data_IF_604296503214
#
_entry.id   IF_604296503214
#
_cell.length_a   1.000
_cell.length_b   1.000
_cell.length_c   1.000
_cell.angle_alpha   90.00
_cell.angle_beta   90.00
_cell.angle_gamma   90.00
#
_symmetry.space_group_name_H-M   'P 1'
#
loop_
_entity.id
_entity.type
_entity.pdbx_description
1 polymer ?
#
# COMPACT_ATOMS: atom_id res chain seq x y z
N UNK A 1 29.81 5.84 -12.20
CA UNK A 1 28.36 5.61 -11.95
C UNK A 1 27.87 4.96 -13.80
N UNK A 2 27.73 3.80 -13.88
CA UNK A 2 27.18 3.32 -15.21
C UNK A 2 25.87 3.83 -15.15
N UNK A 3 25.78 4.03 -16.62
CA UNK A 3 24.57 4.89 -17.38
C UNK A 3 23.67 3.93 -17.38
N UNK A 4 23.27 2.83 -16.39
CA UNK A 4 22.17 1.62 -16.27
C UNK A 4 21.58 1.94 -15.58
N UNK A 5 19.61 2.03 -15.33
CA UNK A 5 19.32 1.58 -14.15
C UNK A 5 19.46 0.70 -13.08
N UNK A 6 18.75 0.50 -12.37
CA UNK A 6 19.27 -0.92 -11.76
C UNK A 6 19.05 -1.87 -12.39
N UNK A 7 20.05 -2.86 -12.53
CA UNK A 7 20.42 -4.04 -13.13
C UNK A 7 19.32 -4.93 -12.54
N UNK A 8 18.58 -5.84 -13.08
CA UNK A 8 18.18 -7.03 -12.96
C UNK A 8 17.00 -6.60 -12.26
N UNK A 9 16.18 -5.05 -12.82
CA UNK A 9 15.00 -4.65 -12.31
C UNK A 9 14.08 -4.57 -13.68
N UNK A 10 12.73 -4.14 -13.48
CA UNK A 10 12.30 -4.02 -14.76
C UNK A 10 12.29 -2.95 -14.91
N UNK A 11 12.32 -2.04 -16.13
CA UNK A 11 12.82 -0.68 -16.55
C UNK A 11 11.67 0.19 -17.30
N UNK A 12 10.48 -0.21 -18.20
CA UNK A 12 10.19 -0.14 -18.40
C UNK A 12 8.39 -1.20 -19.38
N UNK A 13 8.04 -0.34 -19.07
CA UNK A 13 6.46 -0.80 -19.57
C UNK A 13 6.07 -0.73 -21.50
N UNK A 14 5.44 -1.04 -22.18
CA UNK A 14 4.97 -0.94 -23.58
C UNK A 14 3.41 -0.95 -23.75
N UNK A 15 2.62 -0.54 -23.70
CA UNK A 15 0.81 -1.11 -24.60
C UNK A 15 0.91 -1.03 -25.68
N UNK A 16 0.67 -2.49 -25.70
CA UNK A 16 0.40 -2.72 -27.65
C UNK A 16 -0.74 -3.15 -27.80
N UNK A 17 -1.26 -2.01 -28.17
CA UNK A 17 -3.02 -2.07 -28.76
C UNK A 17 -3.21 -1.58 -30.06
N UNK A 18 -4.42 -1.96 -30.66
CA UNK A 18 -5.03 -1.69 -32.16
C UNK A 18 -5.55 -0.58 -32.35
N UNK A 19 -5.86 0.26 -30.12
CA UNK A 19 -6.51 1.31 -30.24
C UNK A 19 -5.66 2.17 -29.58
N UNK A 20 -5.09 2.95 -29.59
CA UNK A 20 -3.96 3.86 -28.85
C UNK A 20 -4.76 4.85 -28.64
N UNK A 21 -5.75 5.83 -29.02
CA UNK A 21 -6.49 6.60 -28.86
C UNK A 21 -7.24 6.12 -27.47
N UNK A 22 -8.06 4.93 -27.67
CA UNK A 22 -9.39 4.38 -26.54
C UNK A 22 -8.65 3.56 -25.60
N UNK A 23 -7.58 3.32 -25.44
CA UNK A 23 -6.18 3.05 -24.76
C UNK A 23 -5.87 3.97 -23.61
N UNK A 24 -5.61 5.44 -24.35
CA UNK A 24 -5.01 6.10 -23.46
C UNK A 24 -6.25 6.72 -23.18
N UNK A 25 -7.64 7.59 -23.64
CA UNK A 25 -8.52 7.88 -23.09
C UNK A 25 -8.62 7.09 -21.40
N UNK A 26 -8.91 5.45 -21.59
CA UNK A 26 -8.95 5.11 -20.94
C UNK A 26 -8.25 4.82 -19.44
N UNK A 27 -6.72 4.80 -19.79
CA UNK A 27 -6.17 4.99 -18.74
C UNK A 27 -5.60 6.44 -17.98
N UNK A 28 -5.73 7.01 -18.77
CA UNK A 28 -6.17 8.94 -18.51
C UNK A 28 -7.25 8.72 -17.48
N UNK A 29 -8.87 8.34 -18.12
CA UNK A 29 -9.67 8.56 -16.89
C UNK A 29 -9.56 7.52 -15.96
N UNK A 30 -8.86 6.54 -15.99
CA UNK A 30 -9.29 5.62 -14.80
C UNK A 30 -7.95 5.46 -13.52
N UNK A 31 -6.72 5.96 -13.94
CA UNK A 31 -5.63 6.04 -13.15
C UNK A 31 -4.70 7.16 -13.74
N UNK A 32 -5.49 8.38 -14.44
CA UNK A 32 -4.86 9.67 -14.48
C UNK A 32 -3.37 9.62 -14.95
N UNK A 33 -3.61 8.62 -15.52
CA UNK A 33 -1.75 8.68 -16.62
C UNK A 33 -2.11 9.78 -18.04
N UNK A 34 -0.75 10.51 -18.00
CA UNK A 34 -1.03 11.48 -19.37
C UNK A 34 -0.20 10.85 -20.53
N UNK A 35 -0.66 10.68 -21.55
CA UNK A 35 -0.88 10.32 -23.02
C UNK A 35 0.22 11.66 -23.81
N UNK A 36 1.38 11.58 -23.96
CA UNK A 36 2.05 12.71 -25.12
C UNK A 36 2.68 11.39 -26.00
N UNK A 37 2.89 13.02 -27.21
CA UNK A 37 3.87 12.65 -28.39
C UNK A 37 5.12 12.73 -27.55
N UNK A 38 5.74 12.18 -28.18
CA UNK A 38 7.41 12.29 -27.59
C UNK A 38 8.19 12.93 -28.88
N UNK A 39 8.18 14.27 -29.35
CA UNK A 39 8.37 15.31 -30.52
C UNK A 39 9.27 15.06 -30.65
N UNK A 40 10.95 14.78 -29.79
CA UNK A 40 11.95 14.58 -30.07
C UNK A 40 12.21 13.19 -30.44
N UNK A 41 11.15 11.98 -30.19
CA UNK A 41 11.88 10.83 -30.71
C UNK A 41 11.39 10.84 -32.10
N UNK A 42 12.33 10.27 -33.20
CA UNK A 42 12.44 10.20 -34.43
C UNK A 42 11.36 9.35 -34.63
N UNK A 43 10.80 8.34 -33.78
CA UNK A 43 9.40 7.75 -34.01
C UNK A 43 8.08 8.16 -33.40
N UNK A 44 8.17 9.54 -33.04
CA UNK A 44 7.18 10.39 -32.39
C UNK A 44 6.35 9.22 -31.80
N UNK A 45 6.99 8.56 -30.94
CA UNK A 45 6.38 7.65 -30.09
C UNK A 45 5.55 8.07 -28.81
N UNK A 46 4.39 7.29 -28.63
CA UNK A 46 3.71 8.19 -27.19
C UNK A 46 4.06 7.59 -26.01
N UNK A 47 4.92 8.40 -25.32
CA UNK A 47 4.87 8.42 -24.28
C UNK A 47 3.55 8.08 -22.73
N UNK A 48 3.75 7.71 -21.84
CA UNK A 48 2.67 6.96 -20.82
C UNK A 48 3.65 7.67 -19.49
N UNK A 49 2.67 8.90 -18.63
CA UNK A 49 3.73 9.54 -17.36
C UNK A 49 2.59 9.33 -16.27
N UNK A 50 2.26 9.29 -15.21
CA UNK A 50 2.22 9.55 -14.09
C UNK A 50 2.48 9.91 -13.06
N UNK A 51 2.29 11.47 -13.38
CA UNK A 51 2.16 12.58 -12.66
C UNK A 51 3.80 13.07 -13.09
N UNK A 52 4.73 13.32 -12.61
CA UNK A 52 6.06 13.45 -12.62
C UNK A 52 6.97 12.45 -13.51
N UNK A 53 6.68 11.25 -13.23
CA UNK A 53 6.82 9.78 -13.77
C UNK A 53 7.16 9.39 -14.99
N UNK A 54 7.84 9.58 -15.85
CA UNK A 54 7.69 8.80 -17.13
C UNK A 54 7.87 7.31 -16.83
N UNK A 55 6.76 6.36 -17.18
CA UNK A 55 5.90 4.96 -16.59
C UNK A 55 6.13 4.15 -18.01
N UNK A 56 5.74 4.66 -18.94
CA UNK A 56 6.10 3.68 -20.42
C UNK A 56 6.11 4.40 -22.06
N UNK A 57 5.71 3.35 -22.32
CA UNK A 57 5.13 3.68 -24.00
C UNK A 57 3.89 3.45 -24.18
N UNK A 58 3.37 3.73 -25.41
CA UNK A 58 2.39 2.95 -26.24
C UNK A 58 2.48 2.78 -27.75
N UNK A 59 2.25 1.69 -27.92
CA UNK A 59 2.90 1.30 -29.45
C UNK A 59 1.21 0.76 -30.67
N UNK A 60 0.75 1.03 -31.41
CA UNK A 60 -0.08 0.85 -32.40
C UNK A 60 0.87 -0.53 -33.32
N UNK A 61 -0.66 -1.69 -32.67
CA UNK A 61 -0.16 -3.01 -33.37
C UNK A 61 -0.88 -2.87 -34.53
N UNK A 62 -2.00 -2.06 -35.34
CA UNK A 62 -1.56 -1.96 -36.62
C UNK A 62 -0.45 -1.15 -37.64
N UNK A 63 0.31 -1.23 -36.94
CA UNK A 63 1.84 -1.10 -37.69
C UNK A 63 2.56 -2.24 -38.38
N UNK A 64 2.44 -2.25 -39.58
CA UNK A 64 3.07 -3.38 -40.37
C UNK A 64 4.72 -4.13 -39.41
N UNK A 65 5.01 -3.28 -38.60
CA UNK A 65 6.13 -4.02 -38.17
C UNK A 65 5.24 -5.15 -37.25
N UNK A 66 4.52 -5.13 -36.71
CA UNK A 66 3.96 -6.07 -35.47
C UNK A 66 3.66 -7.25 -36.73
N UNK A 67 3.44 -8.68 -36.56
CA UNK A 67 2.48 -9.67 -37.10
C UNK A 67 1.24 -9.21 -36.97
N UNK A 68 0.19 -9.57 -38.32
CA UNK A 68 -0.95 -9.34 -37.78
C UNK A 68 -1.76 -10.62 -36.80
N UNK A 69 -3.04 -9.65 -36.31
CA UNK A 69 -3.38 -10.94 -35.29
C UNK A 69 -3.32 -10.93 -33.91
N UNK A 70 -2.30 -10.03 -33.54
CA UNK A 70 -1.46 -10.17 -32.38
C UNK A 70 -2.38 -9.66 -31.39
N UNK A 71 -2.99 -9.91 -30.13
CA UNK A 71 -3.74 -9.82 -29.23
C UNK A 71 -2.92 -8.40 -28.89
N UNK A 72 -4.01 -7.35 -27.79
CA UNK A 72 -3.55 -6.39 -26.56
C UNK A 72 -2.72 -7.07 -25.86
N UNK A 73 -1.28 -6.31 -25.61
CA UNK A 73 -1.12 -6.86 -24.44
C UNK A 73 0.36 -5.51 -23.90
N UNK A 74 0.95 -6.28 -22.69
CA UNK A 74 1.65 -5.28 -22.17
C UNK A 74 3.25 -5.74 -22.56
N UNK A 75 3.84 -5.04 -23.13
CA UNK A 75 5.71 -5.94 -23.15
C UNK A 75 6.53 -5.20 -21.91
N UNK A 76 7.16 -6.20 -21.32
CA UNK A 76 8.15 -5.93 -19.89
C UNK A 76 9.39 -5.86 -20.04
N UNK A 77 9.89 -5.18 -19.85
CA UNK A 77 11.73 -4.72 -20.23
C UNK A 77 12.33 -5.20 -18.81
N UNK A 78 12.75 -5.58 -18.97
CA UNK A 78 14.08 -6.17 -17.81
C UNK A 78 15.34 -5.92 -18.08
N UNK A 79 16.06 -4.70 -16.83
CA UNK A 79 17.56 -4.23 -17.50
C UNK A 79 17.97 -5.24 -17.28
N UNK A 80 19.41 -5.38 -17.88
CA UNK A 80 20.52 -6.32 -18.38
C UNK A 80 21.76 -5.38 -18.75
N UNK A 81 23.08 -6.11 -18.13
CA UNK A 81 24.11 -5.90 -17.98
C UNK A 81 24.80 -5.93 -19.66
N UNK A 82 24.32 -7.06 -20.37
CA UNK A 82 24.41 -8.27 -21.50
C UNK A 82 23.47 -8.83 -22.11
N UNK A 83 22.76 -8.04 -23.01
CA UNK A 83 21.32 -8.69 -24.05
C UNK A 83 22.35 -10.22 -24.27
N UNK A 84 23.27 -10.36 -25.16
CA UNK A 84 23.34 -11.44 -25.80
C UNK A 84 23.82 -12.72 -24.56
N UNK A 85 24.68 -12.35 -23.67
CA UNK A 85 24.53 -13.40 -22.98
C UNK A 85 23.44 -14.09 -22.32
N UNK A 86 22.86 -12.63 -21.54
CA UNK A 86 22.11 -13.43 -20.68
C UNK A 86 21.18 -14.02 -21.85
N UNK A 87 21.20 -13.60 -22.98
CA UNK A 87 19.45 -14.99 -23.80
C UNK A 87 20.58 -16.04 -23.98
N UNK A 88 21.68 -16.18 -24.05
CA UNK A 88 22.57 -17.19 -24.28
C UNK A 88 21.89 -18.25 -23.36
N UNK A 89 21.56 -17.57 -21.89
CA UNK A 89 21.98 -18.17 -20.50
C UNK A 89 20.48 -18.46 -20.48
N UNK A 90 19.81 -18.01 -20.65
CA UNK A 90 18.41 -17.55 -20.47
C UNK A 90 17.68 -19.07 -21.46
N UNK A 91 18.24 -19.01 -22.69
CA UNK A 91 18.34 -20.26 -23.60
C UNK A 91 18.42 -21.77 -23.21
N UNK A 92 19.76 -21.65 -22.72
CA UNK A 92 20.54 -22.80 -21.98
C UNK A 92 19.14 -23.23 -20.93
N UNK A 93 18.39 -21.99 -20.11
CA UNK A 93 17.86 -22.77 -19.11
C UNK A 93 16.99 -22.82 -19.27
N UNK A 94 16.34 -22.68 -20.64
CA UNK A 94 14.76 -23.13 -21.44
C UNK A 94 14.07 -22.54 -21.52
N UNK A 95 14.55 -21.43 -21.73
CA UNK A 95 13.81 -20.50 -22.28
C UNK A 95 13.61 -20.58 -23.55
N UNK A 96 12.35 -20.39 -24.51
CA UNK A 96 12.23 -19.78 -26.11
C UNK A 96 12.83 -18.51 -26.18
N UNK A 97 13.68 -18.39 -27.99
CA UNK A 97 14.25 -16.51 -27.89
C UNK A 97 12.94 -16.71 -28.88
N UNK A 98 12.37 -15.56 -28.42
CA UNK A 98 10.81 -15.52 -29.82
C UNK A 98 11.54 -14.21 -30.00
N UNK A 99 12.37 -13.02 -30.16
CA UNK A 99 12.92 -11.85 -31.01
C UNK A 99 14.36 -12.44 -30.20
N UNK A 100 15.48 -12.60 -31.40
CA UNK A 100 17.19 -12.38 -30.98
C UNK A 100 17.83 -11.57 -30.69
N UNK A 101 18.62 -11.38 -29.94
CA UNK A 101 19.40 -10.27 -29.86
C UNK A 101 19.15 -9.00 -31.04
N UNK A 102 19.17 -7.89 -30.94
CA UNK A 102 19.30 -6.84 -32.05
C UNK A 102 19.43 -5.19 -31.10
N UNK A 103 20.19 -4.55 -32.30
CA UNK A 103 20.32 -3.05 -31.81
C UNK A 103 18.94 -1.81 -32.13
N UNK A 104 17.83 -1.85 -31.24
CA UNK A 104 16.82 -1.06 -31.31
C UNK A 104 17.18 0.44 -31.70
N UNK A 105 17.56 0.47 -32.55
CA UNK A 105 18.65 2.19 -32.91
C UNK A 105 19.51 2.17 -32.30
N UNK A 106 19.83 3.78 -31.87
CA UNK A 106 20.47 4.04 -31.07
C UNK A 106 20.24 4.20 -29.54
N UNK A 107 18.72 3.46 -28.83
CA UNK A 107 18.08 3.71 -27.97
C UNK A 107 18.82 2.48 -27.20
N UNK A 108 19.39 1.44 -27.43
CA UNK A 108 19.41 0.11 -26.75
C UNK A 108 19.97 -1.28 -27.46
N UNK A 109 19.80 -2.24 -26.97
CA UNK A 109 20.42 -3.71 -27.36
C UNK A 109 18.94 -4.50 -26.24
N UNK A 110 18.41 -5.13 -27.13
CA UNK A 110 17.04 -6.14 -26.65
C UNK A 110 17.25 -7.14 -27.16
N UNK A 111 16.54 -8.37 -26.64
CA UNK A 111 15.95 -9.63 -26.94
C UNK A 111 14.64 -9.68 -26.41
N UNK A 112 13.72 -10.50 -26.88
CA UNK A 112 12.71 -10.79 -26.25
C UNK A 112 11.87 -12.74 -26.08
N UNK A 113 12.01 -13.00 -24.94
CA UNK A 113 11.96 -14.01 -24.52
C UNK A 113 11.00 -14.90 -24.14
N UNK A 114 10.60 -16.41 -24.30
CA UNK A 114 9.42 -16.75 -23.22
C UNK A 114 9.83 -17.81 -22.02
N UNK A 115 9.57 -17.44 -21.23
CA UNK A 115 10.31 -18.27 -20.19
C UNK A 115 10.07 -19.42 -19.83
N UNK A 116 10.58 -20.06 -19.18
CA UNK A 116 10.45 -22.14 -19.15
C UNK A 116 8.73 -21.98 -18.56
N UNK A 117 8.04 -21.14 -17.79
CA UNK A 117 6.90 -21.63 -17.32
C UNK A 117 5.69 -21.00 -18.57
N UNK A 118 5.72 -20.00 -19.31
CA UNK A 118 5.57 -19.93 -20.32
C UNK A 118 5.12 -17.65 -20.48
N UNK A 119 5.42 -17.50 -19.42
CA UNK A 119 5.89 -15.49 -19.86
C UNK A 119 6.35 -15.23 -20.74
N UNK A 120 6.06 -14.25 -21.44
CA UNK A 120 6.95 -13.29 -21.95
C UNK A 120 7.52 -12.34 -21.54
N UNK A 121 8.86 -12.13 -21.58
CA UNK A 121 9.78 -10.85 -21.04
C UNK A 121 10.98 -10.51 -21.95
N UNK A 122 10.86 -8.87 -21.93
CA UNK A 122 12.04 -8.45 -23.06
C UNK A 122 12.90 -8.30 -22.00
N UNK A 123 14.54 -8.41 -22.57
CA UNK A 123 16.12 -8.26 -21.57
C UNK A 123 15.97 -6.80 -22.67
N UNK A 124 16.55 -5.91 -21.73
CA UNK A 124 16.93 -4.19 -22.17
C UNK A 124 18.56 -3.57 -21.78
N UNK A 125 19.32 -3.69 -22.34
CA UNK A 125 20.37 -3.43 -22.15
C UNK A 125 20.38 -1.68 -22.76
N UNK A 126 20.50 -0.69 -22.08
CA UNK A 126 20.26 0.34 -22.33
C UNK A 126 21.62 1.33 -22.73
N UNK A 127 21.19 1.97 -23.84
CA UNK A 127 22.19 3.15 -24.64
C UNK A 127 22.39 4.45 -24.55
N UNK A 128 21.33 4.73 -25.46
CA UNK A 128 20.45 6.01 -24.99
C UNK A 128 18.91 6.62 -24.58
N UNK A 129 18.61 5.53 -24.01
CA UNK A 129 17.42 5.02 -23.42
C UNK A 129 17.33 3.78 -22.17
N UNK A 130 17.14 4.56 -21.15
CA UNK A 130 17.20 3.93 -19.48
C UNK A 130 16.43 2.88 -19.25
N UNK A 131 15.22 3.37 -19.84
CA UNK A 131 13.63 3.12 -19.35
C UNK A 131 13.42 4.48 -17.98
N UNK A 132 12.97 3.97 -16.89
CA UNK A 132 12.47 4.57 -15.91
C UNK A 132 13.67 5.34 -15.39
N UNK A 133 13.34 7.10 -15.28
CA UNK A 133 14.55 7.62 -14.85
C UNK A 133 15.08 7.58 -13.61
N UNK A 134 14.07 6.87 -12.47
CA UNK A 134 13.88 6.90 -11.20
C UNK A 134 12.89 5.70 -10.59
N UNK A 135 13.33 4.32 -10.24
CA UNK A 135 13.04 3.91 -9.37
C UNK A 135 11.53 4.40 -8.65
N UNK A 136 10.28 4.12 -8.82
CA UNK A 136 9.35 5.02 -8.50
C UNK A 136 9.67 4.21 -6.69
N UNK A 137 9.16 5.49 -5.37
CA UNK A 137 9.18 5.18 -3.79
C UNK A 137 7.85 4.27 -3.62
N UNK A 138 8.15 3.32 -2.73
CA UNK A 138 7.18 2.67 -2.01
C UNK A 138 5.96 3.72 -1.81
N UNK A 139 4.67 3.55 -2.65
CA UNK A 139 3.09 4.43 -2.01
C UNK A 139 3.51 5.62 -3.21
N UNK A 140 4.69 5.27 -4.62
CA UNK A 140 3.98 6.42 -5.67
C UNK A 140 2.49 6.15 -5.94
N UNK A 141 1.44 6.66 -6.42
CA UNK A 141 -0.05 7.18 -6.99
C UNK A 141 0.34 6.60 -8.47
N UNK A 142 -0.40 5.23 -8.39
CA UNK A 142 -0.96 4.92 -9.69
C UNK A 142 0.42 4.78 -10.89
N UNK A 143 1.86 4.44 -10.34
CA UNK A 143 3.02 4.40 -10.73
C UNK A 143 3.27 2.74 -9.98
N UNK A 144 3.94 2.01 -11.27
CA UNK A 144 4.40 0.58 -11.54
C UNK A 144 5.85 0.82 -10.50
N UNK A 145 5.61 -0.11 -9.46
CA UNK A 145 6.73 -0.10 -8.20
C UNK A 145 6.94 -1.59 -8.32
N UNK A 146 6.16 -2.29 -8.67
CA UNK A 146 6.62 -4.19 -8.28
C UNK A 146 6.19 -4.86 -9.80
N UNK A 147 6.49 -6.07 -9.63
CA UNK A 147 5.99 -6.68 -10.82
C UNK A 147 5.60 -8.08 -9.99
N UNK A 148 4.80 -8.44 -10.67
CA UNK A 148 4.53 -10.39 -9.95
C UNK A 148 4.22 -11.14 -12.01
N UNK A 149 4.94 -12.27 -11.47
CA UNK A 149 4.72 -13.06 -12.51
C UNK A 149 4.01 -14.28 -11.16
N UNK A 150 2.21 -14.52 -12.16
CA UNK A 150 1.47 -14.88 -12.01
C UNK A 150 1.41 -16.39 -12.75
N UNK A 151 1.57 -17.65 -12.48
CA UNK A 151 1.77 -18.76 -12.88
C UNK A 151 1.54 -19.94 -12.46
N UNK A 152 1.42 -21.20 -12.69
CA UNK A 152 1.45 -22.85 -11.86
C UNK A 152 2.46 -23.02 -11.24
N UNK A 153 3.45 -22.75 -11.49
CA UNK A 153 4.78 -22.86 -10.78
C UNK A 153 5.76 -21.84 -10.62
N UNK A 154 5.63 -20.93 -9.35
CA UNK A 154 6.23 -19.97 -8.95
C UNK A 154 7.77 -20.29 -9.09
N UNK A 155 8.11 -21.12 -7.90
CA UNK A 155 9.17 -22.15 -8.05
C UNK A 155 10.20 -21.99 -9.16
N UNK A 156 9.75 -23.14 -10.18
CA UNK A 156 10.39 -23.07 -11.49
C UNK A 156 10.68 -21.32 -12.13
N UNK A 157 9.70 -20.50 -12.21
CA UNK A 157 10.01 -19.47 -12.41
C UNK A 157 11.13 -18.42 -11.46
N UNK A 158 10.76 -18.54 -10.48
CA UNK A 158 12.39 -17.89 -9.57
C UNK A 158 13.63 -18.66 -9.70
N UNK A 159 13.60 -20.12 -10.11
CA UNK A 159 15.01 -20.61 -10.17
C UNK A 159 15.28 -20.24 -12.01
N UNK A 160 14.40 -20.08 -12.23
CA UNK A 160 14.91 -19.50 -13.88
C UNK A 160 15.41 -18.11 -14.26
N UNK A 161 14.71 -16.86 -13.08
CA UNK A 161 14.92 -16.01 -13.40
C UNK A 161 16.46 -15.69 -12.61
N UNK A 162 16.22 -16.59 -11.13
CA UNK A 162 17.72 -15.80 -10.50
C UNK A 162 18.96 -16.97 -11.08
N UNK A 163 19.00 -17.80 -12.27
CA UNK A 163 19.88 -18.56 -13.02
C UNK A 163 20.23 -17.55 -14.34
N UNK A 164 19.54 -16.83 -14.60
CA UNK A 164 19.29 -15.91 -15.56
C UNK A 164 19.97 -14.20 -15.18
N UNK A 165 19.96 -13.88 -14.18
CA UNK A 165 20.44 -12.57 -13.34
C UNK A 165 21.24 -12.83 -12.43
N UNK A 166 21.86 -11.93 -11.89
CA UNK A 166 23.03 -11.95 -10.78
C UNK A 166 23.04 -13.06 -9.80
N UNK A 167 22.22 -14.47 -9.92
CA UNK A 167 22.30 -14.86 -9.17
C UNK A 167 21.06 -14.58 -7.91
N UNK A 168 20.13 -13.87 -8.00
CA UNK A 168 19.30 -13.91 -7.45
C UNK A 168 17.78 -13.08 -8.13
N UNK A 169 16.54 -13.79 -7.84
CA UNK A 169 15.48 -12.77 -8.83
C UNK A 169 15.07 -11.88 -9.43
N UNK A 170 14.92 -10.71 -10.25
CA UNK A 170 15.00 -9.72 -10.44
C UNK A 170 14.20 -8.89 -9.16
N UNK A 171 14.72 -7.75 -9.04
CA UNK A 171 14.63 -7.07 -8.31
C UNK A 171 13.38 -6.30 -7.95
N UNK A 172 12.69 -6.28 -7.12
CA UNK A 172 11.06 -5.77 -7.06
C UNK A 172 9.97 -6.58 -7.53
N UNK A 173 10.39 -8.23 -8.32
CA UNK A 173 9.50 -8.98 -8.36
C UNK A 173 9.03 -10.09 -7.46
N UNK A 174 8.01 -10.38 -7.60
CA UNK A 174 7.48 -11.32 -6.70
C UNK A 174 6.74 -12.76 -8.12
N UNK A 175 6.74 -13.90 -7.64
CA UNK A 175 6.63 -14.90 -8.09
C UNK A 175 5.24 -15.54 -7.49
N UNK A 176 4.02 -15.69 -7.77
CA UNK A 176 2.68 -16.05 -7.58
C UNK A 176 2.05 -17.26 -7.79
N UNK A 177 1.67 -18.52 -7.20
CA UNK A 177 0.35 -19.37 -7.64
C UNK A 177 -0.46 -18.60 -8.45
N UNK A 178 -0.78 -18.74 -9.44
CA UNK A 178 -2.37 -19.04 -10.25
C UNK A 178 -2.75 -19.11 -11.27
N UNK A 179 -3.33 -20.34 -10.04
CA UNK A 179 -4.21 -21.91 -10.67
C UNK A 179 -5.71 -21.43 -11.52
N UNK A 180 -5.46 -20.12 -11.71
CA UNK A 180 -7.24 -19.92 -12.53
C UNK A 180 -6.43 -18.98 -13.82
N UNK A 181 -5.01 -18.85 -13.86
CA UNK A 181 -5.09 -18.11 -15.17
C UNK A 181 -5.45 -18.48 -16.09
N UNK A 182 -5.73 -18.26 -17.77
CA UNK A 182 -5.79 -19.16 -18.30
C UNK A 182 -4.13 -18.54 -19.80
N UNK A 183 -3.25 -18.30 -18.88
CA UNK A 183 -1.40 -18.23 -19.60
C UNK A 183 -0.90 -17.71 -18.22
N UNK A 184 0.13 -18.03 -18.11
CA UNK A 184 1.35 -17.61 -17.42
C UNK A 184 2.03 -15.90 -17.88
N UNK A 185 1.59 -14.89 -16.95
CA UNK A 185 1.96 -13.92 -17.02
C UNK A 185 2.50 -12.57 -16.25
N UNK A 186 3.56 -12.11 -16.89
CA UNK A 186 3.96 -10.75 -15.47
C UNK A 186 2.69 -9.94 -15.97
N UNK A 187 2.32 -9.16 -14.71
CA UNK A 187 1.22 -7.67 -14.17
C UNK A 187 2.14 -6.94 -13.47
N UNK A 188 1.95 -5.67 -13.58
CA UNK A 188 1.94 -4.54 -12.88
C UNK A 188 1.66 -4.35 -11.71
N UNK A 189 2.04 -4.26 -10.37
CA UNK A 189 1.55 -4.01 -9.45
C UNK A 189 1.29 -1.77 -9.53
N UNK A 190 0.08 -1.46 -9.19
CA UNK A 190 -0.12 -0.15 -8.83
C UNK A 190 -0.71 0.36 -7.38
N UNK A 191 -0.55 1.09 -6.57
CA UNK A 191 -0.86 1.75 -5.59
C UNK A 191 -1.70 2.75 -5.81
N UNK A 192 -2.98 2.43 -5.28
CA UNK A 192 -3.93 3.59 -5.59
C UNK A 192 -4.54 4.41 -4.40
N UNK A 193 -4.96 5.51 -3.93
CA UNK A 193 -5.47 5.71 -2.81
C UNK A 193 -7.20 5.44 -2.79
N UNK A 194 -7.99 5.40 -3.71
CA UNK A 194 -9.23 5.09 -3.91
C UNK A 194 -9.45 3.55 -5.06
N UNK A 195 -10.14 2.49 -4.42
CA UNK A 195 -10.18 1.62 -5.06
C UNK A 195 -11.41 1.43 -5.73
N UNK A 196 -12.28 1.91 -5.03
CA UNK A 196 -13.76 2.00 -5.06
C UNK A 196 -14.38 2.85 -6.77
N UNK A 197 -13.55 4.44 -6.26
CA UNK A 197 -13.70 5.91 -7.86
C UNK A 197 -12.45 4.51 -8.38
N UNK A 198 -11.48 3.89 -8.72
CA UNK A 198 -10.83 3.39 -9.45
C UNK A 198 -11.97 2.05 -10.30
N UNK A 199 -12.70 1.43 -9.64
CA UNK A 199 -13.75 0.60 -10.16
C UNK A 199 -15.03 1.12 -10.70
N UNK A 200 -15.29 2.21 -10.10
CA UNK A 200 -16.37 3.05 -10.54
C UNK A 200 -15.53 3.72 -12.10
N UNK A 201 -14.48 4.19 -12.41
CA UNK A 201 -14.21 4.63 -13.72
C UNK A 201 -13.91 4.01 -14.60
N UNK A 202 -13.10 2.56 -13.85
CA UNK A 202 -13.22 1.60 -15.20
C UNK A 202 -14.38 0.68 -16.02
N UNK A 203 -15.37 0.90 -14.86
CA UNK A 203 -16.72 0.06 -15.57
C UNK A 203 -17.19 1.14 -16.23
N UNK A 204 -17.02 2.50 -15.65
CA UNK A 204 -17.87 3.65 -16.64
C UNK A 204 -16.57 3.93 -18.19
N UNK A 205 -15.51 3.25 -18.22
CA UNK A 205 -15.14 3.35 -19.61
C UNK A 205 -14.83 1.97 -20.22
N UNK A 206 -15.82 0.87 -19.97
CA UNK A 206 -15.85 -0.50 -20.52
C UNK A 206 -14.90 -1.30 -20.04
N UNK A 207 -14.03 -1.32 -18.92
CA UNK A 207 -13.28 -2.17 -18.16
C UNK A 207 -13.92 -2.33 -17.34
N UNK A 208 -12.80 -3.39 -16.39
CA UNK A 208 -13.14 -3.67 -14.81
C UNK A 208 -12.30 -3.63 -13.86
N UNK A 209 -12.99 -4.04 -12.95
CA UNK A 209 -11.62 -4.16 -11.52
C UNK A 209 -12.40 -5.62 -10.89
N UNK A 210 -11.84 -6.39 -10.82
CA UNK A 210 -11.93 -7.91 -10.02
C UNK A 210 -10.90 -7.75 -8.69
N UNK A 211 -11.25 -8.16 -7.66
CA UNK A 211 -10.82 -8.69 -6.20
C UNK A 211 -10.32 -9.76 -6.73
N UNK A 212 -8.80 -10.11 -6.75
CA UNK A 212 -8.14 -11.60 -6.61
C UNK A 212 -7.76 -11.47 -5.35
N UNK A 213 -7.06 -12.88 -5.34
CA UNK A 213 -6.78 -13.66 -3.68
C UNK A 213 -5.42 -12.35 -3.14
N UNK A 214 -5.18 -12.76 -1.84
CA UNK A 214 -4.25 -11.49 -0.92
C UNK A 214 -4.91 -9.77 -0.96
N UNK A 215 -6.17 -10.26 -0.82
CA UNK A 215 -6.75 -8.73 -1.09
C UNK A 215 -6.27 -7.32 -2.60
N UNK A 216 -5.89 -8.20 -3.02
CA UNK A 216 -5.28 -7.48 -4.03
C UNK A 216 -6.80 -7.06 -5.16
N UNK A 217 -6.48 -5.89 -6.02
CA UNK A 217 -7.82 -6.33 -7.33
C UNK A 217 -6.46 -6.35 -9.00
N UNK A 218 -7.43 -6.89 -9.62
CA UNK A 218 -7.04 -6.70 -11.07
C UNK A 218 -7.90 -5.51 -11.47
N UNK A 219 -7.18 -4.39 -12.30
CA UNK A 219 -8.09 -3.88 -13.30
C UNK A 219 -7.86 -4.43 -14.82
N UNK A 220 -9.09 -4.26 -16.05
CA UNK A 220 -8.83 -5.00 -17.43
C UNK A 220 -9.36 -3.70 -17.78
N UNK A 221 -8.84 -3.74 -18.98
CA UNK A 221 -8.97 -2.69 -19.84
C UNK A 221 -9.85 -3.08 -21.20
N UNK A 222 -10.70 -2.56 -21.42
CA UNK A 222 -11.83 -3.13 -22.96
C UNK A 222 -11.00 -4.19 -23.88
N UNK A 223 -9.70 -3.72 -23.75
CA UNK A 223 -8.85 -4.60 -24.88
C UNK A 223 -7.87 -5.69 -24.07
N UNK A 224 -8.31 -5.79 -22.97
CA UNK A 224 -7.68 -6.96 -22.11
C UNK A 224 -6.55 -6.36 -21.33
N UNK A 225 -5.74 -5.21 -21.21
CA UNK A 225 -4.91 -4.86 -20.84
C UNK A 225 -4.79 -4.71 -19.27
N UNK A 226 -4.03 -5.64 -18.48
CA UNK A 226 -4.31 -5.67 -16.73
C UNK A 226 -3.19 -5.11 -16.22
N UNK A 227 -3.51 -4.42 -15.23
CA UNK A 227 -2.93 -4.29 -14.43
C UNK A 227 -3.26 -4.61 -12.70
N UNK A 228 -2.59 -4.82 -11.64
CA UNK A 228 -2.43 -5.47 -10.18
C UNK A 228 -2.83 -4.18 -9.43
N UNK A 229 -3.80 -3.46 -9.33
CA UNK A 229 -3.95 -2.93 -8.55
C UNK A 229 -4.07 -2.92 -7.11
N UNK A 230 -3.12 -2.28 -6.27
CA UNK A 230 -3.39 -2.33 -4.33
C UNK A 230 -3.55 -1.09 -3.97
N UNK A 231 -4.54 -1.19 -3.14
CA UNK A 231 -4.09 -0.14 -2.01
C UNK A 231 -3.13 0.34 -0.62
N UNK A 232 -2.25 1.05 -0.88
CA UNK A 232 -0.98 0.76 -0.02
C UNK A 232 -1.49 0.17 1.68
N UNK A 233 -1.00 -0.06 2.09
CA UNK A 233 -1.47 -0.87 3.88
C UNK A 233 -1.65 0.59 4.73
N UNK A 234 -1.09 1.29 4.11
CA UNK A 234 -1.39 2.55 5.17
C UNK A 234 -2.12 3.47 4.32
N UNK A 235 -2.99 2.89 3.19
CA UNK A 235 -4.40 3.38 3.10
C UNK A 235 -5.57 2.51 3.60
N UNK A 236 -5.44 1.35 4.20
CA UNK A 236 -6.31 0.07 4.22
C UNK A 236 -7.05 0.39 5.37
N UNK A 237 -8.01 1.05 5.58
CA UNK A 237 -9.00 1.60 6.22
C UNK A 237 -9.15 0.22 7.74
N UNK A 238 -8.96 0.45 8.91
CA UNK A 238 -8.61 -1.07 9.85
C UNK A 238 -10.13 -0.97 10.46
N UNK A 239 -10.63 -0.34 10.89
CA UNK A 239 -11.87 -0.09 10.79
C UNK A 239 -13.09 0.97 10.56
N UNK A 240 -14.21 1.18 10.29
CA UNK A 240 -15.13 1.95 9.73
C UNK A 240 -16.62 1.38 10.89
N UNK A 241 -16.84 2.75 11.05
CA UNK A 241 -18.27 3.01 11.63
C UNK A 241 -19.26 3.82 11.46
N UNK A 242 -20.59 4.21 11.47
CA UNK A 242 -21.76 4.90 10.82
C UNK A 242 -20.71 6.23 10.40
N UNK A 243 -20.07 6.56 11.59
CA UNK A 243 -19.20 8.41 11.10
C UNK A 243 -17.48 8.26 11.13
N UNK A 244 -17.11 7.46 11.22
CA UNK A 244 -15.61 7.36 11.63
C UNK A 244 -15.00 6.40 10.71
N UNK A 245 -14.17 6.79 10.54
CA UNK A 245 -13.17 5.97 9.53
C UNK A 245 -11.67 5.78 10.66
N UNK A 246 -10.97 4.74 11.16
CA UNK A 246 -9.56 4.89 11.63
C UNK A 246 -8.84 4.34 10.48
N UNK A 247 -7.98 4.78 10.34
CA UNK A 247 -6.65 4.29 8.97
C UNK A 247 -5.40 4.59 9.91
N UNK A 248 -4.30 4.16 9.04
CA UNK A 248 -2.86 3.90 9.61
C UNK A 248 -2.49 5.59 9.50
N UNK A 249 -1.60 5.67 10.43
CA UNK A 249 -0.55 6.58 10.23
C UNK A 249 0.17 7.20 9.49
N UNK A 250 0.60 8.55 8.78
CA UNK A 250 1.36 8.83 7.75
C UNK A 250 2.47 9.81 8.27
N UNK A 251 3.70 9.99 7.26
CA UNK A 251 4.14 11.41 7.74
C UNK A 251 3.53 12.39 7.61
N UNK A 252 1.83 12.34 6.76
CA UNK A 252 1.72 13.99 5.94
C UNK A 252 0.48 14.06 7.66
N UNK A 253 0.36 13.63 8.60
CA UNK A 253 -0.36 13.54 9.65
C UNK A 253 0.37 14.31 10.76
N UNK A 254 1.90 14.82 10.38
CA UNK A 254 2.51 15.24 11.79
C UNK A 254 2.08 16.73 11.77
N UNK A 255 1.06 17.51 11.08
CA UNK A 255 0.85 18.46 10.99
C UNK A 255 -0.50 18.35 11.91
N UNK A 256 -1.26 17.63 11.99
CA UNK A 256 -2.26 17.15 12.70
C UNK A 256 -1.96 17.11 14.03
N UNK A 257 -1.18 15.93 14.51
CA UNK A 257 -0.50 15.22 15.75
C UNK A 257 -0.07 16.79 16.04
N UNK A 258 1.13 17.68 15.86
CA UNK A 258 1.18 18.36 16.42
C UNK A 258 0.03 19.53 17.20
N UNK A 259 -0.90 19.92 16.19
CA UNK A 259 -1.91 20.46 16.63
C UNK A 259 -2.92 20.04 17.79
N UNK A 260 -3.06 18.50 17.66
CA UNK A 260 -3.61 17.85 19.24
C UNK A 260 -2.38 18.12 20.05
N UNK A 261 -1.50 18.06 20.56
CA UNK A 261 -0.38 17.36 21.36
C UNK A 261 -0.24 19.33 21.97
N UNK A 262 -0.74 20.14 20.96
CA UNK A 262 -0.72 21.78 21.53
C UNK A 262 -2.12 22.19 22.07
N UNK A 263 -2.89 21.26 21.92
CA UNK A 263 -4.06 22.00 22.46
C UNK A 263 -3.95 21.55 24.49
N UNK A 264 -3.58 22.26 25.12
CA UNK A 264 -3.57 22.23 26.13
C UNK A 264 -5.04 21.67 27.18
N UNK A 265 -6.20 21.70 26.58
CA UNK A 265 -7.29 20.97 27.37
C UNK A 265 -7.23 19.34 27.00
N UNK A 266 -6.43 19.09 25.71
CA UNK A 266 -6.28 18.01 25.37
C UNK A 266 -5.38 17.11 25.96
N UNK A 267 -4.51 18.18 26.58
CA UNK A 267 -3.34 17.10 26.76
C UNK A 267 -3.31 17.42 28.35
N UNK A 268 -3.87 18.23 28.93
CA UNK A 268 -4.32 18.57 30.60
C UNK A 268 -3.58 17.24 31.64
N UNK A 269 -4.26 16.30 31.28
CA UNK A 269 -4.08 15.07 31.78
C UNK A 269 -3.12 13.98 31.32
N UNK A 270 -2.43 14.43 30.81
CA UNK A 270 -0.88 13.57 30.25
C UNK A 270 0.11 14.28 30.46
N UNK A 271 0.19 15.69 29.94
CA UNK A 271 2.01 16.37 30.52
C UNK A 271 1.32 17.75 31.21
N UNK A 272 -0.09 18.01 31.32
CA UNK A 272 -0.09 18.71 32.46
C UNK A 272 -0.27 20.15 31.05
N UNK A 273 -0.68 20.10 30.09
CA UNK A 273 -0.92 21.12 28.73
C UNK A 273 0.66 21.42 28.46
N UNK A 274 1.54 21.10 28.30
CA UNK A 274 2.59 21.45 28.00
C UNK A 274 2.89 21.61 26.54
N UNK A 275 3.48 22.64 25.92
CA UNK A 275 3.14 22.23 24.15
C UNK A 275 4.54 21.55 24.19
N UNK A 276 4.17 20.42 22.15
CA UNK A 276 5.13 19.89 22.44
C UNK A 276 5.68 20.49 21.20
N UNK A 277 6.74 19.97 20.49
CA UNK A 277 7.67 20.45 19.56
C UNK A 277 7.28 19.71 18.53
N UNK A 278 7.45 19.99 16.98
CA UNK A 278 7.08 19.09 15.42
C UNK A 278 8.42 18.27 15.80
N UNK A 279 10.05 18.43 16.18
CA UNK A 279 10.84 17.72 15.91
C UNK A 279 10.39 16.36 17.29
N UNK A 280 9.72 16.41 18.40
CA UNK A 280 9.55 15.49 19.30
C UNK A 280 8.18 14.54 18.75
N UNK A 281 7.59 15.34 17.68
CA UNK A 281 6.14 14.58 17.66
C UNK A 281 6.88 13.59 16.08
N UNK A 282 7.68 14.12 15.70
CA UNK A 282 8.29 13.17 14.33
C UNK A 282 9.55 12.07 14.51
N UNK A 283 9.86 12.64 15.53
CA UNK A 283 11.18 11.45 16.29
C UNK A 283 10.88 10.54 17.23
N UNK A 284 9.64 10.47 18.05
CA UNK A 284 9.05 10.17 19.45
C UNK A 284 7.88 9.88 19.60
N UNK A 285 6.86 10.47 18.72
CA UNK A 285 5.34 10.11 19.01
C UNK A 285 5.12 9.74 17.94
N UNK A 286 5.62 10.17 16.47
CA UNK A 286 5.25 9.30 14.79
C UNK A 286 5.64 7.75 14.88
N UNK A 287 6.98 7.85 15.23
CA UNK A 287 7.79 6.05 15.26
C UNK A 287 6.76 5.38 16.18
N UNK A 288 6.48 5.71 17.10
CA UNK A 288 5.47 5.25 18.51
C UNK A 288 4.39 4.82 17.62
N UNK A 289 3.74 5.55 17.20
CA UNK A 289 2.42 5.11 16.41
C UNK A 289 2.37 4.17 15.28
N UNK A 290 3.55 4.34 14.34
CA UNK A 290 3.54 3.50 13.01
C UNK A 290 4.45 2.05 13.93
N UNK A 291 4.75 1.88 15.15
CA UNK A 291 5.15 0.63 15.17
C UNK A 291 4.11 -0.72 15.21
N UNK A 292 4.90 -1.75 14.65
CA UNK A 292 3.69 -2.83 13.64
C UNK A 292 4.37 -3.77 15.16
N UNK A 293 3.04 -4.15 15.82
CA UNK A 293 2.95 -5.32 16.86
C UNK A 293 2.48 -7.13 16.03
N UNK A 294 3.64 -7.79 15.88
CA UNK A 294 3.29 -9.47 15.38
C UNK A 294 2.20 -9.57 15.91
N UNK A 295 2.32 -9.61 17.34
CA UNK A 295 1.45 -10.88 17.70
C UNK A 295 -0.12 -10.85 17.43
N UNK A 296 -0.12 -9.37 16.64
CA UNK A 296 -1.68 -8.87 16.65
C UNK A 296 -2.22 -8.63 14.90
N UNK A 297 -0.44 -8.57 14.44
CA UNK A 297 -0.17 -8.28 13.38
C UNK A 297 -1.17 -6.54 12.72
N UNK A 298 -0.68 -5.82 13.49
CA UNK A 298 -1.39 -4.61 13.78
C UNK A 298 -0.60 -3.44 13.76
N UNK A 299 -0.75 -2.26 13.74
CA UNK A 299 0.23 -0.87 14.25
C UNK A 299 -0.69 -0.75 15.67
N UNK A 300 -1.21 -0.97 16.25
CA UNK A 300 -2.65 -0.45 17.69
C UNK A 300 -2.73 0.77 17.66
N UNK A 301 -2.23 1.28 17.11
CA UNK A 301 -2.77 3.11 16.86
C UNK A 301 -3.13 3.79 14.89
N UNK A 302 -4.28 4.47 15.41
CA UNK A 302 -4.89 4.36 14.22
C UNK A 302 -5.48 6.13 14.12
N UNK A 303 -4.98 6.94 13.03
CA UNK A 303 -5.74 7.90 13.24
C UNK A 303 -7.40 8.36 12.44
N UNK A 304 -7.96 8.99 13.27
CA UNK A 304 -9.77 8.82 13.69
C UNK A 304 -10.05 10.39 12.26
N UNK A 305 -11.12 9.96 11.35
CA UNK A 305 -11.73 10.68 10.48
C UNK A 305 -12.69 10.96 10.84
N UNK A 306 -13.71 11.95 10.58
CA UNK A 306 -15.01 11.88 10.04
C UNK A 306 -15.40 11.28 8.73
N UNK A 307 -15.73 10.55 8.31
CA UNK A 307 -16.43 9.67 6.97
C UNK A 307 -17.04 11.04 6.28
N UNK A 308 -17.96 11.51 6.83
CA UNK A 308 -18.48 12.26 5.82
C UNK A 308 -17.24 13.75 5.36
N UNK A 309 -16.85 14.42 5.60
CA UNK A 309 -15.77 15.42 5.90
C UNK A 309 -14.16 14.84 5.80
N UNK A 310 -13.72 14.00 5.91
CA UNK A 310 -12.48 13.31 5.73
C UNK A 310 -11.30 14.26 7.15
N UNK A 311 -12.37 14.68 7.80
CA UNK A 311 -11.94 16.04 9.36
C UNK A 311 -11.19 14.72 9.76
N UNK A 312 -9.59 15.21 10.33
CA UNK A 312 -8.57 14.14 11.52
C UNK A 312 -9.69 14.86 12.78
N UNK A 313 -10.32 14.07 13.57
CA UNK A 313 -10.56 13.88 14.91
C UNK A 313 -9.62 13.73 16.27
N UNK A 314 -8.66 13.03 15.84
CA UNK A 314 -7.89 12.35 16.97
C UNK A 314 -7.21 10.75 16.29
N UNK A 315 -7.29 10.29 17.69
CA UNK A 315 -6.42 9.04 17.20
C UNK A 315 -7.43 8.03 18.48
N UNK A 316 -6.96 6.54 17.87
CA UNK A 316 -7.71 5.31 18.89
C UNK A 316 -6.02 4.65 18.84
N UNK A 317 -6.76 3.81 20.08
CA UNK A 317 -5.43 2.98 20.34
C UNK A 317 -5.84 1.68 20.68
N UNK A 318 -5.52 0.86 20.38
CA UNK A 318 -5.96 -0.95 20.48
C UNK A 318 -4.89 -1.97 20.69
N UNK A 319 -3.84 -1.46 21.22
CA UNK A 319 -2.86 -2.67 21.04
C UNK A 319 -2.83 -3.96 21.88
N UNK A 320 -1.80 -4.73 22.26
CA UNK A 320 -1.58 -5.79 22.47
C UNK A 320 -0.78 -5.08 23.82
N UNK A 321 -1.06 -5.48 25.06
CA UNK A 321 0.28 -4.94 26.87
C UNK A 321 1.26 -5.09 26.53
N UNK A 322 1.56 -6.19 26.05
CA UNK A 322 2.97 -6.97 25.59
C UNK A 322 3.61 -7.14 24.04
N UNK A 323 4.12 -7.54 23.43
CA UNK A 323 4.59 -7.47 21.75
C UNK A 323 3.91 -9.25 21.91
N UNK A 324 4.31 -10.21 22.76
CA UNK A 324 4.26 -11.09 22.92
C UNK A 324 2.78 -11.87 22.68
N UNK A 325 1.58 -11.29 23.49
CA UNK A 325 0.60 -12.35 23.83
C UNK A 325 -0.83 -10.78 23.48
N UNK A 326 -1.36 -11.07 22.28
CA UNK A 326 -2.30 -10.81 21.44
C UNK A 326 -3.78 -11.00 22.54
N UNK A 327 -4.11 -11.89 23.87
CA UNK A 327 -5.19 -11.73 24.41
C UNK A 327 -5.05 -10.74 25.32
N UNK A 328 -4.44 -10.21 25.38
CA UNK A 328 -4.87 -8.55 26.34
C UNK A 328 -4.06 -7.47 25.31
N UNK A 329 -5.41 -6.61 25.66
CA UNK A 329 -5.22 -5.20 24.53
C UNK A 329 -5.27 -4.13 25.60
N UNK A 330 -4.71 -3.25 25.48
CA UNK A 330 -5.03 -1.63 26.20
C UNK A 330 -5.37 -0.78 24.83
N UNK A 331 -7.04 -0.53 25.25
CA UNK A 331 -8.14 0.73 24.42
C UNK A 331 -7.42 1.94 25.06
N UNK A 332 -6.66 3.05 24.60
CA UNK A 332 -6.94 4.08 24.48
C UNK A 332 -7.23 5.20 23.11
N UNK A 333 -7.28 6.74 23.02
CA UNK A 333 -7.91 7.64 22.53
C UNK A 333 -7.80 8.73 23.12
N UNK A 334 -7.15 9.95 21.83
CA UNK A 334 -7.12 11.49 22.27
C UNK A 334 -7.89 12.10 20.93
N UNK A 335 -8.96 13.12 21.54
CA UNK A 335 -9.31 13.39 20.45
C UNK A 335 -9.39 15.11 20.29
N UNK A 336 -9.40 15.87 19.17
CA UNK A 336 -9.47 17.17 19.13
C UNK A 336 -10.73 17.66 19.83
N UNK A 337 -10.39 19.08 20.89
CA UNK A 337 -11.35 19.52 21.60
C UNK A 337 -13.39 19.81 21.31
N UNK A 338 -12.53 19.81 19.57
CA UNK A 338 -13.95 20.41 18.75
C UNK A 338 -14.77 19.05 18.62
N UNK A 339 -14.15 18.12 18.63
CA UNK A 339 -14.71 16.43 18.62
C UNK A 339 -15.62 15.95 19.72
N UNK A 340 -15.45 16.85 20.88
CA UNK A 340 -15.94 16.03 22.24
C UNK A 340 -17.24 16.59 22.63
N UNK A 341 -18.07 15.97 23.44
CA UNK A 341 -19.39 15.84 23.28
C UNK A 341 -20.14 15.40 22.47
N UNK A 342 -19.39 14.88 21.16
CA UNK A 342 -20.73 14.18 20.09
C UNK A 342 -20.30 12.89 19.68
N UNK A 343 -20.06 12.33 20.79
CA UNK A 343 -19.95 10.71 21.56
C UNK A 343 -18.91 9.92 20.27
N UNK A 344 -17.89 10.55 19.91
CA UNK A 344 -17.13 9.62 18.65
C UNK A 344 -15.98 9.24 19.75
N UNK A 345 -15.52 9.39 20.54
CA UNK A 345 -15.06 8.23 21.59
C UNK A 345 -15.60 7.00 22.14
N UNK A 346 -16.89 6.96 22.28
CA UNK A 346 -17.69 6.14 22.54
C UNK A 346 -18.08 5.54 21.19
N UNK A 347 -18.28 5.82 20.47
CA UNK A 347 -18.22 4.82 19.07
C UNK A 347 -17.06 4.51 18.37
N UNK A 348 -16.22 5.00 18.55
CA UNK A 348 -14.83 4.34 18.07
C UNK A 348 -14.59 3.37 18.86
N UNK A 349 -14.53 3.66 20.73
CA UNK A 349 -13.96 2.76 21.75
C UNK A 349 -15.06 1.45 21.30
N UNK A 350 -16.13 1.36 21.24
CA UNK A 350 -17.41 0.26 21.36
C UNK A 350 -16.80 -0.71 19.95
N UNK A 351 -16.51 0.17 18.78
CA UNK A 351 -16.35 -0.48 17.96
C UNK A 351 -14.86 -1.33 17.77
N UNK A 352 -14.16 -0.71 18.14
CA UNK A 352 -12.55 -1.70 18.61
C UNK A 352 -12.72 -2.41 19.75
N UNK A 353 -13.36 -2.52 20.57
CA UNK A 353 -13.47 -3.45 21.37
C UNK A 353 -14.36 -4.91 20.83
N UNK A 354 -15.30 -4.64 20.08
CA UNK A 354 -16.07 -5.52 19.18
C UNK A 354 -14.88 -6.50 18.25
N UNK A 355 -14.01 -5.25 17.77
CA UNK A 355 -12.91 -6.01 16.78
C UNK A 355 -12.23 -6.53 17.42
N UNK A 356 -11.58 -6.10 18.42
CA UNK A 356 -10.73 -7.16 19.54
C UNK A 356 -11.41 -8.35 19.68
N UNK A 357 -12.19 -8.39 19.64
CA UNK A 357 -13.26 -9.63 20.32
C UNK A 357 -13.08 -10.59 19.22
N UNK A 358 -14.08 -10.15 18.21
CA UNK A 358 -13.83 -10.62 16.82
C UNK A 358 -12.85 -11.42 16.05
N UNK A 359 -12.33 -10.40 15.76
CA UNK A 359 -11.08 -10.50 14.47
C UNK A 359 -9.62 -10.49 14.90
N UNK A 360 -9.66 -9.63 16.21
CA UNK A 360 -7.83 -9.74 16.64
C UNK A 360 -7.89 -11.14 17.57
N UNK A 361 -8.43 -12.42 18.13
CA UNK A 361 -8.50 -12.65 19.29
C UNK A 361 -8.04 -12.24 20.27
N UNK A 362 -8.38 -11.04 20.91
CA UNK A 362 -8.06 -10.67 22.48
C UNK A 362 -9.43 -11.31 22.98
N UNK A 363 -8.84 -11.71 24.83
CA UNK A 363 -9.35 -12.59 25.36
C UNK A 363 -9.89 -11.16 26.92
N UNK A 364 -9.08 -10.16 26.81
CA UNK A 364 -9.18 -9.26 27.65
C UNK A 364 -8.94 -7.73 26.89
N UNK A 365 -9.60 -6.75 27.23
CA UNK A 365 -9.23 -5.20 27.01
C UNK A 365 -9.60 -4.36 27.73
N UNK A 366 -7.91 -4.06 28.32
CA UNK A 366 -7.98 -2.74 29.77
C UNK A 366 -7.62 -1.23 29.12
N UNK A 367 -8.20 -0.47 29.87
CA UNK A 367 -7.83 0.93 29.76
C UNK A 367 -7.36 1.79 31.35
N UNK A 368 -6.42 2.33 31.58
CA UNK A 368 -6.13 3.13 32.41
C UNK A 368 -6.32 4.91 32.11
N UNK A 369 -6.62 5.35 33.22
CA UNK A 369 -6.47 6.68 32.91
C UNK A 369 -6.36 7.29 34.74
N UNK A 370 -5.88 9.03 34.54
CA UNK A 370 -5.99 9.63 36.13
C UNK A 370 -7.72 9.47 36.33
N UNK A 371 -7.23 9.63 37.69
CA UNK A 371 -9.21 9.04 38.69
C UNK A 371 -9.85 10.17 38.95
N UNK A 372 -9.08 11.29 38.41
CA UNK A 372 -9.50 12.58 37.62
C UNK A 372 -10.20 12.90 36.41
N UNK A 373 -9.80 11.68 35.73
CA UNK A 373 -10.40 12.16 34.62
C UNK A 373 -11.94 11.59 33.75
N UNK A 374 -12.29 12.24 34.92
CA UNK A 374 -14.09 11.82 34.49
C UNK A 374 -14.68 11.46 32.98
N UNK A 375 -13.77 12.45 31.90
CA UNK A 375 -14.54 12.27 30.36
C UNK A 375 -14.30 10.68 29.91
N UNK A 376 -13.06 10.19 30.18
CA UNK A 376 -12.23 9.20 29.70
C UNK A 376 -12.98 7.88 30.49
N UNK A 377 -13.26 7.98 31.87
CA UNK A 377 -13.85 7.17 32.75
C UNK A 377 -15.46 6.98 32.11
N UNK A 378 -16.07 7.83 31.64
CA UNK A 378 -17.12 7.62 30.68
C UNK A 378 -17.39 6.86 29.70
N UNK A 379 -16.02 7.16 28.75
CA UNK A 379 -16.04 6.59 27.56
C UNK A 379 -15.71 5.23 27.81
N UNK A 380 -14.97 4.86 28.90
CA UNK A 380 -14.90 3.23 29.17
C UNK A 380 -16.11 2.55 29.60
N UNK A 381 -16.78 3.32 30.25
CA UNK A 381 -18.06 2.36 31.43
C UNK A 381 -18.60 2.63 29.89
N UNK A 382 -19.63 3.79 28.82
CA UNK A 382 -19.78 3.06 27.97
C UNK A 382 -19.84 2.28 26.87
N UNK A 383 -18.01 1.69 27.01
CA UNK A 383 -17.37 1.07 26.08
C UNK A 383 -17.93 -0.32 26.38
N UNK A 384 -18.65 -0.27 27.52
CA UNK A 384 -19.01 -1.87 27.90
C UNK A 384 -17.72 -2.44 29.19
N UNK A 385 -16.94 -1.38 29.62
CA UNK A 385 -15.52 -1.94 30.72
C UNK A 385 -16.20 -1.27 32.30
N UNK A 386 -15.27 -1.97 32.66
CA UNK A 386 -15.69 -2.34 34.33
C UNK A 386 -14.59 -1.67 34.89
N UNK A 387 -15.07 -1.05 36.49
CA UNK A 387 -14.26 -0.60 37.37
C UNK A 387 -13.56 -1.66 38.01
N UNK A 388 -11.86 -1.74 37.44
CA UNK A 388 -11.60 -3.05 38.04
C UNK A 388 -10.49 -2.82 39.53
N UNK A 389 -9.63 -1.57 39.34
CA UNK A 389 -8.37 -0.88 40.79
C UNK A 389 -8.69 0.29 40.33
N UNK A 390 -8.04 1.14 41.56
CA UNK A 390 -7.49 2.09 41.69
C UNK A 390 -6.20 1.86 42.22
N UNK A 391 -5.35 2.89 42.05
CA UNK A 391 -3.64 2.52 41.81
C UNK A 391 -2.69 4.41 41.80
N UNK A 392 -1.64 4.33 42.21
CA UNK A 392 -0.75 5.45 42.38
C UNK A 392 0.80 4.86 42.14
N UNK A 393 0.87 5.49 41.08
CA UNK A 393 2.09 5.30 40.51
C UNK A 393 3.25 6.89 40.56
N UNK A 394 4.45 6.23 40.82
CA UNK A 394 5.53 7.60 40.96
C UNK A 394 5.59 8.07 39.50
N UNK A 395 5.00 8.91 39.25
CA UNK A 395 5.19 9.82 37.66
C UNK A 395 6.60 10.60 38.15
N UNK A 396 7.23 11.25 37.17
CA UNK A 396 8.49 12.08 37.26
C UNK A 396 8.02 13.69 37.37
N UNK A 397 6.64 13.56 36.71
CA UNK A 397 6.26 14.80 36.73
C UNK A 397 5.23 15.16 37.21
N UNK A 398 4.95 15.37 38.35
CA UNK A 398 3.93 16.17 39.46
C UNK A 398 2.79 17.00 38.19
N UNK A 399 1.41 16.74 37.82
CA UNK A 399 0.58 16.98 36.93
C UNK A 399 -0.80 17.09 37.98
N UNK A 400 -1.22 18.21 38.10
CA UNK A 400 -3.03 18.64 38.86
C UNK A 400 -3.97 17.52 39.01
N UNK A 401 -4.13 16.69 40.20
CA UNK A 401 -4.76 15.76 40.00
C UNK A 401 -4.35 14.38 39.93
N UNK A 402 -2.98 14.16 39.65
CA UNK A 402 -1.85 12.91 39.71
C UNK A 402 -2.15 12.41 41.49
N UNK A 403 -2.37 13.61 42.45
CA UNK A 403 -2.61 13.03 43.89
C UNK A 403 -3.47 12.26 44.25
N UNK A 404 -4.45 11.96 43.27
CA UNK A 404 -5.77 10.61 43.15
C UNK A 404 -5.55 9.76 42.64
N UNK A 405 -4.10 9.69 41.57
CA UNK A 405 -3.89 8.32 41.03
C UNK A 405 -4.66 8.36 40.07
N UNK A 406 -4.37 6.91 39.35
CA UNK A 406 -5.14 6.63 38.54
C UNK A 406 -6.11 5.41 39.02
N UNK A 407 -6.84 5.19 37.39
CA UNK A 407 -8.05 3.87 37.51
C UNK A 407 -7.88 3.05 36.41
N UNK A 408 -7.94 1.79 36.98
CA UNK A 408 -7.84 0.95 35.58
C UNK A 408 -9.06 0.31 35.45
N UNK A 409 -9.54 0.10 33.77
CA UNK A 409 -10.90 -0.68 33.25
C UNK A 409 -10.55 -1.59 32.93
N UNK A 410 -11.59 -2.60 32.90
CA UNK A 410 -11.31 -3.80 32.32
C UNK A 410 -12.79 -4.37 31.64
N UNK A 411 -12.53 -5.31 30.12
CA UNK A 411 -14.21 -6.05 29.93
C UNK A 411 -13.06 -7.49 29.01
N UNK A 412 -13.89 -8.67 29.76
CA UNK A 412 -13.33 -10.29 29.27
C UNK A 412 -14.10 -10.18 28.09
N UNK A 413 -14.09 -11.44 27.14
CA UNK A 413 -14.63 -12.01 26.16
C UNK A 413 -15.99 -12.36 26.72
N UNK A 414 -15.84 -13.39 27.41
CA UNK A 414 -16.92 -13.60 28.60
C UNK A 414 -18.13 -13.14 28.73
N UNK A 415 -17.38 -11.94 29.20
CA UNK A 415 -18.76 -10.61 29.70
C UNK A 415 -18.93 -9.85 28.79
N UNK A 416 -18.32 -9.53 27.56
CA UNK A 416 -18.93 -9.24 26.74
C UNK A 416 -19.99 -9.90 25.79
N UNK A 417 -19.75 -11.67 25.18
CA UNK A 417 -20.96 -12.09 24.88
C UNK A 417 -21.89 -12.35 26.04
N UNK A 418 -22.08 -11.94 27.10
CA UNK A 418 -22.76 -12.35 28.12
C UNK A 418 -23.83 -11.08 27.89
N UNK A 419 -23.45 -9.69 27.48
CA UNK A 419 -23.93 -8.14 26.92
C UNK A 419 -24.68 -8.20 26.14
N UNK A 420 -23.87 -8.95 24.88
CA UNK A 420 -24.00 -8.39 23.25
C UNK A 420 -25.63 -9.55 23.31
#
# INVERSE_FOLDING_TARGET
>A
MTRHGPLDEFCWMDLKTRDPSGTAAFFSAVLDWDFAVDEQDWRKAVTISAGDHRIGGLSDLAQPVYPPGLPAHIAYYLAVDDVDRRTAVAAENGAQILVPPFDAGDQGRIATLIDPVGAVVSLWRPQGFAGWPVSPSDGAVAVPHHAVLACEDPERARHFYSGMTTGAPPARAAFAEAATLTAPQWELALAVDDLDGVAARARAHGGELVTVPEGLARLSSPEGLTFRIQVPEASRVFLETDRLVLRPFTDADVPALLALDNDPEVMRYINGGRPTTAESVRERTLPRLLHDHPCTGTRGFWAAEEKATGTFLGWFELRPLTDDDPAVVELGYRLNRAAWGSGYATEGARALVRKGFTDLGAERVTANTMAVNAGSRRVMEKAGLTFLRAYTEDWPDAIEGSEHGEVEYVLTREAWVREA
#
